data_IF_280112591018
#
_entry.id   IF_280112591018
#
_cell.length_a   1.000
_cell.length_b   1.000
_cell.length_c   1.000
_cell.angle_alpha   90.00
_cell.angle_beta   90.00
_cell.angle_gamma   90.00
#
_symmetry.space_group_name_H-M   'P 1'
#
loop_
_entity.id
_entity.type
_entity.pdbx_description
1 polymer ?
#
# COMPACT_ATOMS: atom_id res chain seq x y z
N UNK A 1 -0.98 -9.84 -8.97
CA UNK A 1 -0.68 -8.58 -7.61
C UNK A 1 -2.69 -8.21 -8.31
N UNK A 2 -3.35 -8.52 -6.98
CA UNK A 2 -4.58 -8.02 -7.63
C UNK A 2 -5.24 -7.23 -6.57
N UNK A 3 -6.21 -6.35 -7.28
CA UNK A 3 -7.02 -5.49 -5.89
C UNK A 3 -8.84 -5.28 -6.58
N UNK A 4 -9.41 -5.05 -5.45
CA UNK A 4 -10.73 -5.02 -6.05
C UNK A 4 -10.80 -2.94 -5.60
N UNK A 5 -11.36 -2.44 -6.60
CA UNK A 5 -11.74 -1.24 -6.52
C UNK A 5 -13.35 -1.27 -6.01
N UNK A 6 -13.85 -0.18 -4.82
CA UNK A 6 -14.77 0.12 -4.35
C UNK A 6 -15.34 0.94 -3.78
N UNK A 7 -16.04 2.01 -4.30
CA UNK A 7 -16.38 3.57 -3.76
C UNK A 7 -15.19 4.41 -3.97
N UNK A 8 -14.36 4.36 -4.78
CA UNK A 8 -13.01 4.98 -4.55
C UNK A 8 -11.60 4.47 -3.76
N UNK A 9 -12.28 3.30 -3.20
CA UNK A 9 -11.32 2.28 -2.57
C UNK A 9 -10.27 1.68 -3.12
N UNK A 10 -9.31 1.07 -2.75
CA UNK A 10 -8.41 -0.30 -3.33
C UNK A 10 -8.41 -1.24 -2.04
N UNK A 11 -8.90 -1.75 -2.59
CA UNK A 11 -9.13 -3.37 -1.42
C UNK A 11 -7.58 -4.47 -1.94
N UNK A 12 -6.83 -5.04 -1.42
CA UNK A 12 -5.93 -5.78 -2.11
C UNK A 12 -6.77 -7.15 -1.65
N UNK A 13 -6.21 -8.16 -2.74
CA UNK A 13 -6.40 -9.67 -2.59
C UNK A 13 -5.22 -10.13 -2.72
N UNK A 14 -5.11 -10.76 -1.42
CA UNK A 14 -3.41 -11.13 -1.62
C UNK A 14 -3.11 -12.54 -2.19
N UNK A 15 -4.41 -13.36 -2.31
CA UNK A 15 -4.28 -15.01 -3.76
C UNK A 15 -4.57 -14.20 -4.72
N UNK A 16 -4.90 -13.28 -5.07
CA UNK A 16 -5.77 -12.48 -6.47
C UNK A 16 -6.77 -13.43 -6.73
N UNK A 17 -7.21 -12.69 -7.77
CA UNK A 17 -8.84 -13.17 -8.00
C UNK A 17 -8.69 -14.88 -9.32
N UNK A 18 -9.61 -15.66 -8.48
CA UNK A 18 -9.75 -17.01 -9.45
C UNK A 18 -10.47 -17.34 -9.88
N UNK A 19 -10.41 -17.78 -11.64
CA UNK A 19 -11.30 -18.20 -12.20
C UNK A 19 -11.65 -19.67 -12.48
N UNK A 20 -12.97 -19.69 -12.18
CA UNK A 20 -13.37 -21.39 -12.15
C UNK A 20 -14.81 -21.12 -13.58
N UNK A 21 -14.71 -22.05 -14.45
CA UNK A 21 -15.75 -22.25 -15.55
C UNK A 21 -16.05 -20.96 -16.13
N UNK A 22 -15.33 -20.02 -16.30
CA UNK A 22 -15.73 -18.79 -16.74
C UNK A 22 -16.31 -17.22 -15.86
N UNK A 23 -16.34 -18.07 -14.58
CA UNK A 23 -17.01 -17.16 -13.40
C UNK A 23 -15.48 -16.53 -12.77
N UNK A 24 -15.32 -15.14 -12.25
CA UNK A 24 -14.27 -14.59 -11.34
C UNK A 24 -14.63 -15.23 -9.83
N UNK A 25 -13.83 -15.63 -9.26
CA UNK A 25 -14.07 -15.93 -7.60
C UNK A 25 -13.07 -15.01 -7.18
N UNK A 26 -14.52 -14.07 -6.06
CA UNK A 26 -13.74 -12.76 -5.29
C UNK A 26 -13.55 -13.38 -3.66
N UNK A 27 -12.63 -13.27 -2.83
CA UNK A 27 -12.56 -13.37 -1.88
C UNK A 27 -13.84 -12.97 -1.09
N UNK A 28 -14.70 -14.02 0.10
CA UNK A 28 -15.98 -13.36 0.27
C UNK A 28 -15.15 -12.25 1.63
N UNK A 29 -14.19 -11.99 2.34
CA UNK A 29 -13.59 -11.11 3.32
C UNK A 29 -13.59 -9.33 2.34
N UNK A 30 -12.85 -9.36 1.45
CA UNK A 30 -12.50 -8.27 0.40
C UNK A 30 -14.05 -7.81 -0.03
N UNK A 31 -14.63 -8.75 -0.56
CA UNK A 31 -16.54 -8.57 -0.99
C UNK A 31 -16.83 -8.01 0.41
N UNK A 32 -16.95 -8.90 1.22
CA UNK A 32 -17.69 -7.91 2.60
C UNK A 32 -17.57 -6.94 3.00
N UNK A 33 -15.93 -6.76 2.64
CA UNK A 33 -15.26 -4.97 3.26
C UNK A 33 -15.88 -3.94 2.62
N UNK A 34 -15.76 -4.36 1.10
CA UNK A 34 -16.33 -3.80 0.17
C UNK A 34 -17.63 -3.17 0.60
N UNK A 35 -18.29 -3.97 0.73
CA UNK A 35 -19.55 -3.59 1.16
C UNK A 35 -19.93 -3.21 2.77
N UNK A 36 -19.15 -3.01 3.78
CA UNK A 36 -19.51 -2.51 4.88
C UNK A 36 -19.70 -3.58 5.52
N UNK A 37 -19.94 -5.15 5.04
CA UNK A 37 -20.29 -6.58 5.54
C UNK A 37 -18.83 -6.85 7.02
N UNK A 38 -19.08 -7.40 8.06
CA UNK A 38 -18.15 -8.45 8.84
C UNK A 38 -18.40 -10.02 8.17
N UNK A 39 -17.12 -10.58 8.27
CA UNK A 39 -17.00 -11.47 7.71
C UNK A 39 -16.13 -12.40 8.20
N UNK A 40 -16.58 -13.50 9.31
CA UNK A 40 -16.04 -14.45 10.13
C UNK A 40 -16.28 -16.13 9.80
N UNK A 41 -15.25 -16.71 10.39
CA UNK A 41 -15.59 -18.36 10.15
C UNK A 41 -15.81 -18.23 11.55
N UNK A 42 -16.78 -19.47 11.71
CA UNK A 42 -17.53 -20.37 12.68
C UNK A 42 -16.50 -21.55 13.07
N UNK A 43 -15.64 -21.67 13.74
CA UNK A 43 -14.75 -22.88 13.54
C UNK A 43 -15.73 -24.36 14.27
N UNK A 44 -16.88 -24.05 14.75
CA UNK A 44 -17.28 -24.91 15.59
C UNK A 44 -18.94 -25.43 14.44
N UNK A 45 -19.14 -24.52 13.79
CA UNK A 45 -20.36 -24.94 12.65
C UNK A 45 -19.41 -25.26 11.26
N UNK A 46 -18.22 -24.72 10.95
CA UNK A 46 -17.30 -24.83 9.98
C UNK A 46 -18.12 -24.12 8.71
N UNK A 47 -18.90 -22.69 9.35
CA UNK A 47 -19.55 -22.05 8.33
C UNK A 47 -18.87 -20.29 8.34
N UNK A 48 -18.99 -20.08 7.35
CA UNK A 48 -19.11 -18.17 7.33
C UNK A 48 -20.24 -17.71 7.45
N UNK A 49 -19.85 -16.84 8.82
CA UNK A 49 -20.82 -15.59 8.89
C UNK A 49 -20.31 -14.26 8.53
N UNK A 50 -21.98 -14.09 8.09
CA UNK A 50 -21.33 -12.39 7.36
C UNK A 50 -22.66 -12.00 7.84
N UNK A 51 -21.85 -10.29 8.91
CA UNK A 51 -22.78 -9.58 9.07
C UNK A 51 -23.00 -8.18 8.04
N UNK A 52 -24.34 -7.68 7.50
CA UNK A 52 -24.53 -6.76 7.00
C UNK A 52 -23.88 -5.32 7.91
N UNK A 53 -23.54 -4.42 7.74
CA UNK A 53 -22.92 -3.24 7.94
C UNK A 53 -24.31 -1.81 7.79
N UNK A 54 -23.64 -0.89 8.30
CA UNK A 54 -24.33 0.43 7.82
C UNK A 54 -24.74 0.88 6.12
N UNK A 55 -24.10 -0.13 5.76
CA UNK A 55 -23.99 0.44 4.34
C UNK A 55 -22.61 0.43 3.39
N UNK A 56 -22.26 0.83 2.28
CA UNK A 56 -21.00 0.22 1.54
C UNK A 56 -19.55 0.95 2.22
N UNK A 57 -18.19 0.71 2.68
CA UNK A 57 -17.25 1.42 2.98
C UNK A 57 -17.36 2.84 2.49
N UNK A 58 -16.79 4.09 3.29
CA UNK A 58 -16.44 5.19 3.08
C UNK A 58 -16.12 5.21 1.65
N UNK A 59 -16.22 6.80 0.85
CA UNK A 59 -15.95 6.94 0.03
C UNK A 59 -14.25 7.11 -0.20
N UNK A 60 -13.14 6.91 -1.03
CA UNK A 60 -11.71 7.22 -1.14
C UNK A 60 -11.64 8.79 -1.14
N UNK A 61 -12.97 9.53 -1.27
CA UNK A 61 -12.42 11.11 -1.33
C UNK A 61 -12.28 11.51 0.40
N UNK A 62 -13.30 10.71 0.70
CA UNK A 62 -13.22 10.80 2.41
C UNK A 62 -12.14 9.74 3.87
N UNK A 63 -11.38 9.08 2.85
CA UNK A 63 -10.84 8.37 3.48
C UNK A 63 -9.82 8.47 3.38
N UNK A 64 -9.12 8.76 2.04
CA UNK A 64 -7.74 9.12 1.57
C UNK A 64 -7.50 10.83 2.08
N UNK A 65 -6.10 11.19 2.79
CA UNK A 65 -6.25 12.48 2.97
C UNK A 65 -5.10 13.22 1.57
N UNK A 66 -5.65 14.01 0.74
CA UNK A 66 -5.38 14.17 -0.56
C UNK A 66 -3.98 15.06 -0.96
N UNK A 67 -3.09 15.13 0.72
CA UNK A 67 -1.75 15.67 0.76
C UNK A 67 -1.11 14.87 1.11
N UNK A 68 -1.43 13.58 1.97
CA UNK A 68 -0.50 12.57 1.93
C UNK A 68 -0.65 11.37 0.49
N UNK A 69 -1.81 11.33 -0.40
CA UNK A 69 -1.57 10.53 -1.45
C UNK A 69 -1.02 11.49 -2.55
N UNK A 70 -0.31 12.89 -2.50
CA UNK A 70 -0.07 13.79 -3.37
C UNK A 70 1.70 13.26 -3.15
N UNK A 71 2.06 13.70 -1.87
CA UNK A 71 3.48 13.01 -1.45
C UNK A 71 3.85 11.74 -1.54
N UNK A 72 3.07 10.88 -1.29
CA UNK A 72 3.28 9.08 -1.40
C UNK A 72 3.49 8.25 -2.51
N UNK A 73 2.21 8.97 -3.31
CA UNK A 73 2.36 8.46 -5.00
C UNK A 73 3.61 9.09 -5.65
N UNK A 74 4.27 10.25 -5.09
CA UNK A 74 5.32 10.72 -5.97
C UNK A 74 6.84 9.92 -5.31
N UNK A 75 6.98 9.87 -4.28
CA UNK A 75 7.71 9.17 -3.25
C UNK A 75 8.04 7.79 -3.79
N UNK A 76 7.33 7.26 -3.89
CA UNK A 76 6.97 5.70 -4.44
C UNK A 76 7.37 5.74 -6.27
N UNK A 77 6.77 6.53 -6.69
CA UNK A 77 6.88 6.68 -8.31
C UNK A 77 8.49 6.45 -8.19
N UNK A 78 9.13 8.24 -8.28
CA UNK A 78 10.87 8.26 -8.05
C UNK A 78 11.62 7.11 -7.40
N UNK A 79 11.56 6.51 -6.72
CA UNK A 79 12.04 5.29 -6.00
C UNK A 79 12.19 4.56 -6.86
N UNK A 80 10.72 3.69 -7.19
CA UNK A 80 10.21 2.49 -7.86
C UNK A 80 9.57 2.64 -9.08
N UNK A 81 9.09 3.62 -9.70
CA UNK A 81 8.46 3.84 -10.75
C UNK A 81 8.69 2.61 -11.79
N UNK A 82 9.10 1.89 -12.09
CA UNK A 82 9.36 0.91 -13.22
C UNK A 82 9.77 -0.16 -12.39
N UNK A 83 9.32 -0.85 -11.18
CA UNK A 83 9.28 -1.69 -10.02
C UNK A 83 7.88 -2.15 -10.03
N UNK A 84 7.35 -3.57 -9.73
CA UNK A 84 6.17 -4.31 -9.64
C UNK A 84 5.68 -3.63 -8.81
N UNK A 85 4.35 -4.23 -8.36
CA UNK A 85 2.80 -3.51 -7.73
C UNK A 85 3.79 -3.79 -5.77
N UNK A 86 4.07 -4.43 -5.66
CA UNK A 86 4.94 -4.70 -4.55
C UNK A 86 5.93 -4.09 -3.72
N UNK A 87 6.57 -4.25 -5.25
CA UNK A 87 7.83 -3.16 -4.63
C UNK A 87 7.79 -1.82 -4.77
N UNK A 88 6.66 -0.97 -5.45
CA UNK A 88 5.96 0.35 -5.07
C UNK A 88 5.26 0.39 -3.69
N UNK A 89 4.64 -0.99 -3.36
CA UNK A 89 3.92 -0.83 -2.04
C UNK A 89 5.09 -0.69 -0.82
N UNK A 90 6.13 -1.71 -1.00
CA UNK A 90 7.44 -1.41 -0.01
C UNK A 90 7.88 -0.26 0.19
N UNK A 91 8.04 0.46 -0.45
CA UNK A 91 8.83 1.88 -0.92
C UNK A 91 7.73 2.81 0.32
N UNK A 92 6.35 2.44 -0.28
CA UNK A 92 5.87 2.96 0.73
C UNK A 92 5.22 2.96 1.95
N UNK A 93 5.47 1.31 2.11
CA UNK A 93 5.26 1.27 3.15
C UNK A 93 6.82 1.46 4.50
N UNK A 94 7.83 1.49 4.20
CA UNK A 94 9.21 2.27 4.78
C UNK A 94 8.82 3.57 4.84
N UNK A 95 8.17 4.58 4.03
CA UNK A 95 7.50 5.64 4.85
C UNK A 95 6.66 5.96 5.38
N UNK A 96 5.35 5.02 5.49
CA UNK A 96 4.63 5.06 6.40
C UNK A 96 5.55 4.19 7.74
N UNK A 97 5.92 3.44 7.87
CA UNK A 97 6.52 2.86 8.80
C UNK A 97 7.75 4.03 9.52
N UNK A 98 8.43 4.59 8.98
CA UNK A 98 9.18 6.21 9.75
C UNK A 98 8.15 6.53 10.15
N UNK A 99 7.35 7.34 9.33
CA UNK A 99 6.14 8.13 10.44
C UNK A 99 5.49 7.42 11.42
N UNK A 100 5.28 6.18 11.85
CA UNK A 100 5.08 5.82 13.02
C UNK A 100 5.73 4.82 13.96
N UNK A 101 7.27 5.47 13.74
CA UNK A 101 8.29 5.17 14.21
C UNK A 101 9.03 6.62 15.52
N UNK A 102 9.14 6.44 16.23
CA UNK A 102 9.43 7.86 16.96
C UNK A 102 11.04 8.66 16.87
N UNK A 103 11.95 7.83 15.84
CA UNK A 103 12.97 7.71 15.49
C UNK A 103 13.32 9.27 13.98
N UNK A 104 11.34 8.89 13.58
CA UNK A 104 11.67 9.90 12.35
C UNK A 104 10.48 10.87 12.54
N UNK A 105 10.62 11.83 11.95
CA UNK A 105 9.27 12.83 11.70
C UNK A 105 7.61 12.16 11.47
N UNK A 106 7.00 12.74 12.24
CA UNK A 106 5.89 11.90 12.23
C UNK A 106 4.13 12.05 11.68
N UNK A 107 5.04 13.25 9.92
CA UNK A 107 4.10 13.11 8.95
C UNK A 107 5.03 12.60 7.04
N UNK A 108 4.08 12.30 6.72
CA UNK A 108 4.58 11.64 5.09
C UNK A 108 5.50 13.13 4.89
N UNK A 109 5.09 14.45 4.58
CA UNK A 109 5.69 15.35 4.38
C UNK A 109 7.27 15.20 4.69
N UNK A 110 7.08 16.23 6.33
CA UNK A 110 8.36 15.98 6.55
C UNK A 110 9.43 14.35 6.59
N UNK A 111 9.00 13.03 6.23
CA UNK A 111 10.03 12.02 6.29
C UNK A 111 10.37 12.04 4.83
N UNK A 112 9.65 12.65 3.73
CA UNK A 112 9.94 12.43 2.77
C UNK A 112 11.12 13.56 2.18
N UNK A 113 11.29 15.03 2.94
CA UNK A 113 11.59 15.91 2.99
C UNK A 113 12.66 15.97 4.03
N UNK A 114 13.11 15.32 4.68
CA UNK A 114 14.15 15.02 5.74
C UNK A 114 15.30 14.78 5.35
N UNK A 115 16.16 15.93 5.47
CA UNK A 115 17.45 15.99 5.07
C UNK A 115 18.43 14.62 4.55
N UNK A 116 19.09 14.82 3.37
CA UNK A 116 19.70 13.65 3.06
C UNK A 116 18.89 12.18 3.00
N UNK A 117 17.93 12.22 3.25
CA UNK A 117 17.52 10.60 3.10
C UNK A 117 16.61 10.12 1.98
N UNK A 118 16.01 10.97 0.26
CA UNK A 118 15.75 10.66 -0.45
C UNK A 118 16.81 11.71 -1.33
N UNK A 119 17.27 11.09 -2.96
CA UNK A 119 17.96 11.65 -3.62
C UNK A 119 16.82 12.36 -4.10
N UNK A 120 15.10 11.53 -4.87
CA UNK A 120 14.39 13.01 -5.43
C UNK A 120 14.09 14.04 -5.24
N UNK A 121 14.00 14.20 -3.56
CA UNK A 121 13.62 15.64 -3.17
C UNK A 121 15.01 17.08 -3.35
N UNK A 122 16.57 16.23 -3.46
CA UNK A 122 17.44 17.18 -4.20
C UNK A 122 17.21 17.34 -5.60
N UNK A 123 17.41 16.41 -6.37
CA UNK A 123 17.47 16.37 -7.74
C UNK A 123 16.01 17.13 -8.77
N UNK A 124 15.27 17.14 -7.68
CA UNK A 124 13.46 17.91 -8.19
C UNK A 124 13.06 16.58 -8.64
N UNK A 125 13.15 15.13 -8.87
CA UNK A 125 12.31 13.82 -9.37
C UNK A 125 11.21 13.56 -8.82
N UNK A 126 11.14 14.08 -7.46
CA UNK A 126 10.07 14.25 -6.63
C UNK A 126 8.37 14.77 -6.98
N UNK A 127 8.42 16.09 -8.29
CA UNK A 127 7.95 17.07 -8.59
C UNK A 127 6.98 16.21 -10.14
N UNK A 128 8.05 15.04 -10.30
CA UNK A 128 6.93 14.92 -11.72
C UNK A 128 5.71 13.96 -11.11
N UNK A 129 4.82 13.76 -12.39
CA UNK A 129 3.56 13.52 -12.29
C UNK A 129 4.03 12.25 -12.27
N UNK A 130 3.32 11.31 -11.36
CA UNK A 130 3.19 9.76 -10.63
C UNK A 130 2.38 8.97 -11.67
N UNK A 131 3.54 7.46 -12.15
CA UNK A 131 2.56 6.89 -13.10
C UNK A 131 0.95 6.09 -12.07
N UNK A 132 0.19 5.93 -12.89
CA UNK A 132 -1.50 5.55 -12.08
C UNK A 132 -0.99 4.27 -11.23
N UNK A 133 -0.24 3.61 -11.58
CA UNK A 133 -0.02 1.98 -10.51
C UNK A 133 1.22 2.79 -9.13
N UNK A 134 1.94 4.03 -9.67
CA UNK A 134 2.45 4.40 -8.16
C UNK A 134 1.21 5.23 -7.05
N UNK A 135 0.23 6.03 -7.37
CA UNK A 135 -1.08 6.04 -6.69
C UNK A 135 -1.56 4.95 -6.45
N UNK A 136 -2.32 4.26 -7.04
CA UNK A 136 -2.44 2.54 -6.84
C UNK A 136 -1.57 2.23 -5.27
N UNK A 137 -0.30 2.34 -5.88
CA UNK A 137 0.48 1.98 -4.39
C UNK A 137 0.66 2.30 -2.69
N UNK A 138 0.27 3.59 -3.52
CA UNK A 138 0.21 4.64 -2.34
C UNK A 138 -1.02 4.27 -1.18
N UNK A 139 -2.27 4.12 -2.45
CA UNK A 139 -3.40 3.94 -1.83
C UNK A 139 -3.33 3.16 -0.83
N UNK A 140 -3.11 1.50 -1.85
CA UNK A 140 -2.82 -0.02 -1.13
C UNK A 140 -2.31 0.11 0.21
N UNK A 141 -1.15 1.15 0.40
CA UNK A 141 -0.38 1.32 1.71
C UNK A 141 -1.04 1.87 2.87
N UNK A 142 -1.88 3.26 2.13
CA UNK A 142 -2.95 3.68 3.21
C UNK A 142 -4.16 2.56 3.91
N UNK A 143 -4.20 1.51 3.04
CA UNK A 143 -5.47 0.39 3.16
C UNK A 143 -4.64 -0.57 4.01
N UNK A 144 -3.75 -0.18 4.20
CA UNK A 144 -3.07 -1.07 5.63
C UNK A 144 -1.88 -2.49 4.47
N UNK A 145 -2.19 -2.20 3.47
CA UNK A 145 -1.32 -3.03 2.91
C UNK A 145 0.04 -3.39 3.13
N UNK A 146 0.93 -4.17 3.53
CA UNK A 146 2.41 -4.47 4.06
C UNK A 146 3.70 -5.14 3.33
N UNK A 147 3.78 -4.98 2.48
CA UNK A 147 5.56 -5.97 1.86
C UNK A 147 6.42 -5.56 1.62
N UNK A 148 6.46 -4.68 3.48
CA UNK A 148 8.27 -4.84 3.72
C UNK A 148 8.27 -4.55 4.77
N UNK A 149 7.14 -5.33 5.62
CA UNK A 149 6.78 -5.49 7.06
C UNK A 149 7.51 -3.95 7.88
N UNK A 150 8.12 -4.49 9.14
CA UNK A 150 8.71 -3.03 10.18
C UNK A 150 9.72 -2.57 9.35
N UNK A 151 10.66 -2.88 8.10
CA UNK A 151 10.91 -2.06 7.13
C UNK A 151 11.08 -0.37 7.66
N UNK A 152 12.66 -0.33 7.84
CA UNK A 152 12.60 1.38 7.89
C UNK A 152 13.46 1.72 6.79
N UNK A 153 14.30 1.02 5.74
CA UNK A 153 15.10 1.23 5.00
C UNK A 153 15.16 -0.05 4.04
N UNK A 154 14.40 0.44 2.65
CA UNK A 154 14.59 -0.13 1.26
C UNK A 154 16.02 -0.22 0.50
N UNK A 155 16.47 -1.26 -0.18
CA UNK A 155 17.73 -1.55 -1.08
C UNK A 155 17.41 -1.84 -2.35
N UNK A 156 18.03 -1.49 -3.22
CA UNK A 156 17.70 -2.17 -4.61
C UNK A 156 19.01 -3.10 -4.86
N UNK A 157 19.18 -4.46 -4.55
CA UNK A 157 20.38 -5.29 -4.49
C UNK A 157 20.82 -5.26 -6.13
N UNK A 158 20.17 -4.89 -6.90
CA UNK A 158 20.73 -4.76 -8.28
C UNK A 158 21.42 -3.96 -8.50
N UNK A 159 21.13 -2.86 -8.09
CA UNK A 159 22.20 -1.20 -7.91
C UNK A 159 23.23 -0.94 -6.99
N UNK A 160 22.70 -1.90 -5.47
CA UNK A 160 23.48 -2.03 -4.48
C UNK A 160 23.77 -2.81 -3.72
N UNK A 161 24.67 -4.18 -4.43
CA UNK A 161 24.62 -5.55 -4.29
C UNK A 161 25.49 -5.49 -2.55
N UNK A 162 26.63 -4.38 -2.17
CA UNK A 162 26.80 -4.54 -1.23
C UNK A 162 26.48 -3.85 -0.26
N UNK A 163 25.58 -3.42 -0.17
CA UNK A 163 24.74 -2.71 0.59
C UNK A 163 24.76 -2.94 2.25
N UNK A 164 24.90 -1.92 3.29
CA UNK A 164 24.89 -2.30 4.79
C UNK A 164 23.31 -2.99 5.15
N UNK A 165 22.09 -2.60 4.24
CA UNK A 165 21.04 -3.91 4.70
C UNK A 165 21.04 -5.10 4.37
N UNK A 166 22.16 -5.49 2.97
CA UNK A 166 22.07 -6.93 2.79
C UNK A 166 23.14 -7.46 3.94
N UNK A 167 23.89 -6.72 4.32
CA UNK A 167 24.52 -7.74 5.28
C UNK A 167 24.14 -7.77 6.67
N UNK A 168 23.12 -7.18 7.16
CA UNK A 168 22.63 -7.32 8.25
C UNK A 168 20.96 -7.74 8.30
N UNK A 169 20.58 -8.80 7.52
CA UNK A 169 19.93 -9.58 7.45
C UNK A 169 19.78 -10.95 8.87
#
# INVERSE_FOLDING_TARGET
ESYLQANGRYLWVSDGFKMQNGVVLVPVRVLGQALGASVTWDGITGSVVIRSGSGPIRSGSEFYQDDVVYWLSRIINAESGNQPLSGKIAVGNVVLNRVASPRFPNTVYEVIFQRNQFTPTINGSIYRTPNAESVVAAKLCLEGVNTAGNSLYFVNPRVSPNSWAQRNR
#
